data_IF_422714461927
#
_entry.id   IF_422714461927
#
_cell.length_a   1.000
_cell.length_b   1.000
_cell.length_c   1.000
_cell.angle_alpha   90.00
_cell.angle_beta   90.00
_cell.angle_gamma   90.00
#
_symmetry.space_group_name_H-M   'P 1'
#
loop_
_entity.id
_entity.type
_entity.pdbx_description
1 polymer ?
#
# COMPACT_ATOMS: atom_id res chain seq x y z
N UNK A 1 -7.73 0.08 16.15
CA UNK A 1 -7.10 -0.49 14.77
C UNK A 1 -8.03 -1.03 14.29
N UNK A 2 -8.21 -0.89 13.01
CA UNK A 2 -9.74 -1.27 12.45
C UNK A 2 -9.21 -1.53 10.90
N UNK A 3 -9.06 -2.53 10.67
CA UNK A 3 -8.30 -3.16 8.99
C UNK A 3 -9.50 -4.20 9.33
N UNK A 4 -10.32 -3.82 8.16
CA UNK A 4 -11.40 -5.27 7.72
C UNK A 4 -10.80 -5.92 6.61
N UNK A 5 -11.13 -7.52 6.38
CA UNK A 5 -10.60 -7.92 5.55
C UNK A 5 -11.99 -8.05 4.12
N UNK A 6 -11.90 -7.59 2.99
CA UNK A 6 -12.87 -7.69 1.86
C UNK A 6 -12.88 -8.90 1.20
N UNK A 7 -11.81 -9.50 0.47
CA UNK A 7 -11.42 -10.46 0.34
C UNK A 7 -10.03 -11.35 0.19
N UNK A 8 -10.06 -12.47 -0.19
CA UNK A 8 -8.44 -12.70 0.02
C UNK A 8 -7.18 -11.54 -0.50
N UNK A 9 -6.39 -11.33 0.13
CA UNK A 9 -5.50 -10.29 -0.45
C UNK A 9 -5.67 -8.99 -0.69
N UNK A 10 -7.01 -8.75 0.00
CA UNK A 10 -7.28 -7.05 -0.08
C UNK A 10 -8.33 -7.04 0.74
N UNK A 11 -8.02 -5.85 1.52
CA UNK A 11 -8.20 -5.30 3.05
C UNK A 11 -8.29 -3.61 2.78
N UNK A 12 -9.43 -3.52 3.87
CA UNK A 12 -9.75 -2.10 3.71
C UNK A 12 -9.20 -1.41 5.44
N UNK A 13 -8.04 0.10 5.04
CA UNK A 13 -8.12 0.12 6.71
C UNK A 13 -8.85 1.13 6.98
N UNK A 14 -8.95 1.64 7.94
CA UNK A 14 -9.91 2.77 8.44
C UNK A 14 -10.44 4.19 8.41
N UNK A 15 -8.52 4.38 7.52
CA UNK A 15 -8.67 5.82 6.68
C UNK A 15 -10.09 5.54 5.34
N UNK A 16 -10.53 4.86 5.01
CA UNK A 16 -11.02 4.24 3.62
C UNK A 16 -10.19 3.82 2.53
N UNK A 17 -9.09 3.38 3.01
CA UNK A 17 -7.44 3.29 1.71
C UNK A 17 -7.62 1.80 1.58
N UNK A 18 -7.79 1.47 0.38
CA UNK A 18 -7.41 -0.13 -0.04
C UNK A 18 -6.67 -0.95 -0.24
N UNK A 19 -6.00 -1.70 0.48
CA UNK A 19 -4.71 -2.41 -0.22
C UNK A 19 -5.15 -3.64 -0.65
N UNK A 20 -4.54 -4.07 -2.18
CA UNK A 20 -4.63 -5.19 -2.75
C UNK A 20 -3.24 -6.03 -2.89
N UNK A 21 -2.82 -6.73 -2.55
CA UNK A 21 -1.90 -7.63 -2.61
C UNK A 21 -1.88 -8.66 -3.97
N UNK A 22 -0.88 -8.23 -4.90
CA UNK A 22 -0.68 -9.34 -6.00
C UNK A 22 1.15 -9.48 -5.70
N UNK A 23 1.33 -10.49 -6.72
CA UNK A 23 2.28 -11.27 -6.68
C UNK A 23 4.12 -10.25 -6.49
N UNK A 24 3.98 -9.35 -7.50
CA UNK A 24 5.04 -8.52 -7.61
C UNK A 24 4.66 -7.10 -7.62
N UNK A 25 3.57 -6.88 -7.41
CA UNK A 25 3.05 -5.49 -7.18
C UNK A 25 1.74 -5.46 -5.93
N UNK A 26 1.18 -4.52 -5.17
CA UNK A 26 0.45 -3.89 -4.53
C UNK A 26 -0.08 -2.75 -4.99
N UNK A 27 -1.42 -2.47 -4.94
CA UNK A 27 -2.57 -1.46 -5.30
C UNK A 27 -2.55 -0.92 -4.09
N UNK A 28 -2.77 0.16 -4.24
CA UNK A 28 -3.21 1.54 -2.71
C UNK A 28 -4.42 2.12 -3.37
N UNK A 29 -5.21 2.01 -3.04
CA UNK A 29 -6.54 2.92 -3.65
C UNK A 29 -7.06 3.83 -2.59
N UNK A 30 -7.34 4.68 -2.93
CA UNK A 30 -8.53 5.89 -1.73
C UNK A 30 -9.03 6.51 -2.63
N UNK A 31 -10.14 6.72 -2.78
CA UNK A 31 -11.47 7.77 -3.03
C UNK A 31 -11.24 7.48 -4.79
N UNK A 32 -11.40 6.18 -5.00
CA UNK A 32 -11.43 5.96 -6.69
C UNK A 32 -10.10 5.65 -7.41
N UNK A 33 -8.95 6.42 -6.50
CA UNK A 33 -7.53 6.66 -7.36
C UNK A 33 -6.77 5.13 -7.01
N UNK A 34 -5.79 5.09 -7.75
CA UNK A 34 -4.97 3.86 -7.39
C UNK A 34 -3.96 4.15 -7.91
N UNK A 35 -3.08 3.95 -7.03
CA UNK A 35 -1.06 3.76 -7.04
C UNK A 35 -0.94 2.67 -7.02
N UNK A 36 -0.03 1.81 -8.06
CA UNK A 36 0.44 0.12 -8.23
C UNK A 36 2.00 0.66 -7.85
N UNK A 37 2.25 0.08 -6.16
CA UNK A 37 3.46 0.39 -5.77
C UNK A 37 4.66 -1.13 -6.29
N UNK A 38 5.55 -1.57 -6.80
CA UNK A 38 6.41 -2.27 -6.90
C UNK A 38 6.92 -3.24 -5.46
N UNK A 39 6.71 -4.34 -5.67
CA UNK A 39 7.44 -5.60 -4.16
C UNK A 39 7.83 -6.52 -4.93
N UNK A 40 8.70 -6.65 -4.03
CA UNK A 40 9.96 -7.56 -3.91
C UNK A 40 9.23 -8.39 -3.05
N UNK A 41 9.26 -9.49 -2.98
CA UNK A 41 8.78 -10.54 -2.47
C UNK A 41 10.22 -11.22 -1.32
N UNK A 42 9.84 -11.09 -0.40
CA UNK A 42 10.69 -11.56 0.85
C UNK A 42 9.98 -12.83 1.86
N UNK A 43 10.65 -13.48 2.46
CA UNK A 43 10.46 -14.46 3.46
C UNK A 43 9.55 -14.17 4.92
N UNK A 44 9.83 -12.71 5.33
CA UNK A 44 8.57 -11.95 6.26
C UNK A 44 7.68 -11.46 5.56
N UNK A 45 8.02 -11.24 5.02
CA UNK A 45 6.77 -10.04 4.24
C UNK A 45 7.49 -9.16 2.69
N UNK A 46 6.82 -8.49 2.31
CA UNK A 46 7.54 -7.86 0.80
C UNK A 46 8.43 -6.85 0.89
N UNK A 47 9.05 -6.35 0.53
CA UNK A 47 10.16 -4.88 0.14
C UNK A 47 9.35 -4.15 -0.62
N UNK A 48 8.21 -2.96 -0.18
CA UNK A 48 7.83 -1.95 -0.73
C UNK A 48 8.47 -0.73 -1.28
N UNK A 49 8.37 -0.45 -2.60
CA UNK A 49 9.63 0.57 -3.30
C UNK A 49 8.15 1.81 -3.47
N UNK A 50 8.33 2.51 -2.37
CA UNK A 50 7.79 3.97 -2.12
C UNK A 50 8.13 5.44 -2.70
N UNK A 51 7.40 5.92 -4.11
CA UNK A 51 8.55 6.93 -4.67
C UNK A 51 8.21 8.20 -3.86
N UNK A 52 9.47 9.08 -3.65
CA UNK A 52 9.46 9.82 -3.08
C UNK A 52 8.09 11.06 -3.80
N UNK A 53 8.31 11.21 -4.84
CA UNK A 53 6.77 11.90 -5.52
C UNK A 53 5.78 11.00 -6.37
N UNK A 54 5.18 10.52 -4.74
CA UNK A 54 4.08 9.45 -5.42
C UNK A 54 2.61 10.16 -6.63
N UNK A 55 2.74 9.33 -7.86
CA UNK A 55 1.76 9.46 -8.70
C UNK A 55 0.74 8.72 -8.65
N UNK A 56 -0.62 9.13 -8.91
CA UNK A 56 -1.87 7.81 -9.29
C UNK A 56 -1.42 7.27 -10.72
N UNK A 57 -2.24 6.21 -11.03
CA UNK A 57 -2.00 5.19 -12.36
C UNK A 57 -2.12 6.20 -13.27
N UNK A 58 -3.30 7.34 -13.08
CA UNK A 58 -3.64 8.15 -14.05
C UNK A 58 -2.82 9.60 -14.24
N UNK A 59 -1.45 8.97 -13.75
CA UNK A 59 -0.37 10.30 -13.94
C UNK A 59 -0.53 11.68 -12.80
N UNK A 60 -1.57 11.87 -11.90
CA UNK A 60 -1.97 12.70 -11.63
C UNK A 60 -1.12 12.93 -10.06
N UNK A 61 -0.78 13.76 -9.34
CA UNK A 61 -0.16 13.53 -8.34
C UNK A 61 -0.91 12.88 -6.83
N UNK A 62 -0.06 12.41 -6.17
CA UNK A 62 -1.04 12.05 -4.85
C UNK A 62 -0.95 12.93 -3.52
N UNK A 63 -1.39 13.56 -3.27
CA UNK A 63 -1.78 14.93 -2.43
C UNK A 63 -1.02 14.26 -1.03
N UNK A 64 -0.33 15.66 -0.49
CA UNK A 64 0.64 15.33 0.43
C UNK A 64 0.37 14.06 1.50
N UNK A 65 -0.83 14.67 2.07
CA UNK A 65 -1.79 14.20 3.46
C UNK A 65 -1.50 12.61 3.21
N UNK A 66 -2.28 12.26 1.75
CA UNK A 66 -2.03 10.47 1.83
C UNK A 66 -0.58 9.74 1.50
N UNK A 67 0.30 10.55 0.49
CA UNK A 67 1.19 10.21 0.97
C UNK A 67 2.37 10.25 2.11
N UNK A 68 1.96 11.11 3.35
CA UNK A 68 2.43 10.25 4.90
C UNK A 68 2.10 9.63 5.53
N UNK A 69 0.64 9.29 4.84
CA UNK A 69 -0.36 8.25 5.11
C UNK A 69 0.20 6.85 4.89
N UNK A 70 0.68 6.45 3.60
CA UNK A 70 0.67 5.38 2.84
C UNK A 70 1.60 4.29 3.42
N UNK A 71 2.84 4.97 3.43
CA UNK A 71 3.46 3.74 4.41
C UNK A 71 2.72 2.98 5.73
N UNK A 72 2.98 3.87 6.48
CA UNK A 72 1.25 3.69 7.70
C UNK A 72 0.03 2.38 7.65
N UNK A 73 -0.38 3.04 6.68
CA UNK A 73 -1.43 2.21 6.32
C UNK A 73 -1.16 0.75 5.49
N UNK A 74 -0.12 0.72 4.59
CA UNK A 74 0.66 -0.64 3.86
C UNK A 74 0.75 -1.35 5.16
N UNK A 75 1.75 -0.73 6.31
CA UNK A 75 2.24 -2.00 7.37
C UNK A 75 1.23 -2.58 8.37
N UNK A 76 -0.22 -1.57 8.00
CA UNK A 76 -1.07 -2.40 9.37
C UNK A 76 -1.61 -2.88 8.18
N UNK A 77 -2.21 -2.95 7.27
CA UNK A 77 -3.08 -4.26 6.91
C UNK A 77 -2.03 -5.21 6.59
N UNK A 78 -0.40 -5.08 5.94
CA UNK A 78 0.11 -6.45 5.92
C UNK A 78 0.48 -7.33 7.12
N UNK A 79 0.57 -6.23 8.39
CA UNK A 79 0.65 -6.45 9.98
C UNK A 79 -0.77 -7.80 9.60
N UNK A 80 -2.00 -6.97 9.32
CA UNK A 80 -2.91 -7.73 9.49
C UNK A 80 -3.26 -9.17 8.68
N UNK A 81 -2.24 -9.39 7.72
CA UNK A 81 -2.24 -10.47 7.43
C UNK A 81 -1.08 -11.13 7.77
N UNK A 82 -0.42 -11.27 9.27
CA UNK A 82 0.44 -11.82 9.40
C UNK A 82 1.67 -11.54 8.36
N UNK A 83 2.13 -10.59 8.22
CA UNK A 83 3.20 -9.81 7.25
C UNK A 83 3.91 -8.81 7.70
N UNK A 84 5.58 -8.88 7.80
CA UNK A 84 6.55 -7.61 8.19
C UNK A 84 6.73 -7.32 6.96
N UNK A 85 6.58 -6.21 6.54
CA UNK A 85 6.79 -5.17 5.01
C UNK A 85 8.13 -4.56 5.51
N UNK A 86 9.01 -4.35 4.50
CA UNK A 86 10.53 -3.29 4.96
C UNK A 86 10.06 -2.75 3.45
N UNK A 87 10.50 -1.04 3.98
CA UNK A 87 10.15 0.11 3.09
C UNK A 87 11.38 0.36 2.26
N UNK A 88 12.01 1.14 1.10
CA UNK A 88 12.40 1.34 0.66
C UNK A 88 12.18 2.73 -0.63
N UNK A 89 12.70 4.11 -0.08
CA UNK A 89 12.10 5.20 -0.87
C UNK A 89 12.91 5.08 -1.85
N UNK A 90 12.29 5.41 -3.35
CA UNK A 90 12.96 5.41 -4.65
C UNK A 90 12.73 6.79 -5.12
N UNK A 91 13.75 7.53 -6.07
CA UNK A 91 13.85 8.94 -6.49
C UNK A 91 12.79 8.84 -7.51
#
# INVERSE_FOLDING_TARGET
MTVQQLQPREARHHSGAILRSRRFATQFEVDGHVLTLGVEPGVRGGLYYLPSTPTWDDGTPVPPAIAAGMQTVIEEVERFWGHWPEFRAVL
#
